data_IF_285293122962
#
_entry.id   IF_285293122962
#
_cell.length_a   1.000
_cell.length_b   1.000
_cell.length_c   1.000
_cell.angle_alpha   90.00
_cell.angle_beta   90.00
_cell.angle_gamma   90.00
#
_symmetry.space_group_name_H-M   'P 1'
#
loop_
_entity.id
_entity.type
_entity.pdbx_description
1 polymer ?
#
# COMPACT_ATOMS: atom_id res chain seq x y z
N UNK A 1 -25.91 -17.68 -17.69
CA UNK A 1 -25.70 -18.07 -18.78
C UNK A 1 -25.69 -20.08 -18.57
N UNK A 2 -25.75 -20.63 -19.57
CA UNK A 2 -25.68 -22.13 -19.45
C UNK A 2 -24.36 -22.03 -20.49
N UNK A 3 -23.44 -23.62 -19.86
CA UNK A 3 -22.12 -23.05 -20.13
C UNK A 3 -22.03 -24.13 -21.26
N UNK A 4 -21.77 -23.62 -23.02
CA UNK A 4 -21.73 -24.17 -23.85
C UNK A 4 -20.97 -24.94 -24.40
N UNK A 5 -19.84 -24.97 -23.38
CA UNK A 5 -18.71 -26.62 -23.66
C UNK A 5 -18.52 -26.79 -21.99
N UNK A 6 -17.82 -28.20 -21.82
CA UNK A 6 -16.79 -28.41 -20.95
C UNK A 6 -15.51 -27.38 -20.32
N UNK A 7 -15.06 -27.20 -19.24
CA UNK A 7 -13.67 -26.12 -18.84
C UNK A 7 -12.54 -27.06 -19.44
N UNK A 8 -11.76 -25.89 -20.15
CA UNK A 8 -10.65 -26.53 -20.47
C UNK A 8 -9.56 -26.70 -19.03
N UNK A 9 -10.01 -25.69 -18.17
CA UNK A 9 -9.29 -25.43 -16.58
C UNK A 9 -10.15 -25.70 -15.74
N UNK A 10 -10.10 -26.12 -14.25
CA UNK A 10 -10.43 -26.07 -13.30
C UNK A 10 -10.59 -24.63 -13.02
N UNK A 11 -11.96 -25.05 -12.14
CA UNK A 11 -12.40 -23.24 -11.55
C UNK A 11 -11.60 -22.77 -10.97
N UNK A 12 -10.91 -23.45 -9.74
CA UNK A 12 -9.79 -23.11 -8.98
C UNK A 12 -8.99 -22.53 -9.30
N UNK A 13 -8.39 -23.10 -10.06
CA UNK A 13 -7.23 -22.54 -10.84
C UNK A 13 -7.00 -21.39 -11.71
N UNK A 14 -8.27 -21.54 -12.24
CA UNK A 14 -9.17 -19.87 -12.95
C UNK A 14 -8.95 -19.18 -12.50
N UNK A 15 -9.70 -19.31 -10.80
CA UNK A 15 -9.53 -18.42 -9.94
C UNK A 15 -8.05 -17.82 -9.09
N UNK A 16 -7.64 -18.51 -9.22
CA UNK A 16 -5.80 -18.48 -8.58
C UNK A 16 -5.44 -17.72 -9.58
N UNK A 17 -5.37 -17.98 -10.78
CA UNK A 17 -4.74 -17.04 -12.09
C UNK A 17 -5.21 -15.62 -12.08
N UNK A 18 -6.77 -15.47 -12.02
CA UNK A 18 -7.36 -14.46 -11.78
C UNK A 18 -6.88 -13.90 -11.34
N UNK A 19 -6.65 -14.01 -10.05
CA UNK A 19 -6.45 -13.54 -8.74
C UNK A 19 -4.86 -13.17 -8.95
N UNK A 20 -4.07 -13.83 -9.10
CA UNK A 20 -2.23 -13.49 -9.86
C UNK A 20 -2.45 -12.22 -10.59
N UNK A 21 -3.24 -11.85 -11.86
CA UNK A 21 -3.57 -11.26 -12.73
C UNK A 21 -3.81 -9.73 -11.70
N UNK A 22 -4.82 -10.04 -11.46
CA UNK A 22 -5.38 -8.77 -9.94
C UNK A 22 -4.32 -8.31 -9.18
N UNK A 23 -3.56 -8.98 -8.87
CA UNK A 23 -2.83 -8.59 -7.77
C UNK A 23 -1.29 -7.82 -8.32
N UNK A 24 -0.72 -8.41 -9.82
CA UNK A 24 0.03 -8.04 -11.17
C UNK A 24 -0.42 -7.19 -11.73
N UNK A 25 -1.67 -6.36 -11.62
CA UNK A 25 -2.42 -5.74 -12.51
C UNK A 25 -1.64 -4.05 -12.33
N UNK A 26 -1.33 -3.41 -13.56
CA UNK A 26 -0.59 -2.21 -13.36
C UNK A 26 -1.44 -1.27 -12.64
N UNK A 27 -1.49 -0.55 -11.58
CA UNK A 27 -1.70 0.24 -10.81
C UNK A 27 -2.13 1.20 -11.92
N UNK A 28 -3.32 1.12 -12.77
CA UNK A 28 -4.21 2.19 -13.35
C UNK A 28 -4.55 3.47 -12.32
N UNK A 29 -3.57 3.83 -11.81
CA UNK A 29 -3.59 5.05 -11.12
C UNK A 29 -3.60 6.17 -11.70
N UNK A 30 -4.55 6.67 -11.90
CA UNK A 30 -4.70 7.92 -12.59
C UNK A 30 -5.62 8.13 -14.31
N UNK A 31 -5.61 6.75 -14.74
CA UNK A 31 -6.94 7.10 -15.39
C UNK A 31 -6.54 7.35 -16.61
N UNK A 32 -7.39 8.03 -17.85
CA UNK A 32 -6.92 8.03 -19.21
C UNK A 32 -5.97 9.81 -19.04
N UNK A 33 -4.61 9.63 -19.22
CA UNK A 33 -3.87 11.14 -19.50
C UNK A 33 -4.16 12.09 -20.31
N UNK A 34 -5.28 12.09 -20.95
CA UNK A 34 -5.92 12.90 -21.78
C UNK A 34 -7.15 13.22 -20.92
N UNK A 35 -8.17 12.75 -19.67
CA UNK A 35 -8.92 13.11 -19.32
C UNK A 35 -8.55 14.81 -18.81
N UNK A 36 -9.54 15.66 -19.03
CA UNK A 36 -10.14 16.88 -18.06
C UNK A 36 -10.79 17.06 -16.57
N UNK A 37 -10.86 15.66 -16.28
CA UNK A 37 -11.70 15.45 -14.82
C UNK A 37 -11.02 14.58 -13.71
N UNK A 38 -10.93 15.81 -12.68
CA UNK A 38 -10.48 15.18 -11.36
C UNK A 38 -10.40 13.60 -10.75
N UNK A 39 -11.38 13.38 -10.91
CA UNK A 39 -11.82 11.89 -10.55
C UNK A 39 -11.65 11.04 -11.43
N UNK A 40 -11.15 11.06 -12.57
CA UNK A 40 -11.02 9.67 -13.56
C UNK A 40 -10.23 8.88 -13.48
N UNK A 41 -10.67 7.45 -13.17
CA UNK A 41 -9.65 6.27 -12.82
C UNK A 41 -10.36 6.06 -11.31
N UNK A 42 -10.33 6.58 -10.74
CA UNK A 42 -10.76 6.61 -9.42
C UNK A 42 -11.96 5.86 -9.37
N UNK A 43 -13.07 6.74 -9.57
CA UNK A 43 -14.39 6.50 -9.38
C UNK A 43 -14.78 4.91 -10.20
N UNK A 44 -15.78 4.49 -9.25
CA UNK A 44 -16.46 2.69 -9.48
C UNK A 44 -17.69 3.15 -9.15
N UNK A 45 -18.46 2.45 -9.89
CA UNK A 45 -20.03 2.20 -9.74
C UNK A 45 -20.16 1.17 -8.78
N UNK A 46 -21.50 1.87 -8.14
CA UNK A 46 -22.02 1.08 -6.81
C UNK A 46 -22.63 0.06 -6.95
N UNK A 47 -23.33 -0.16 -8.54
CA UNK A 47 -24.30 -1.49 -8.85
C UNK A 47 -23.54 -2.18 -9.13
N UNK A 48 -22.28 -2.05 -9.95
CA UNK A 48 -21.71 -3.54 -11.21
C UNK A 48 -20.23 -3.31 -10.51
N UNK A 49 -19.79 -2.28 -9.68
CA UNK A 49 -17.91 -2.72 -9.70
C UNK A 49 -17.56 -1.86 -10.23
N UNK A 50 -17.98 -1.89 -11.73
CA UNK A 50 -17.26 -1.52 -13.16
C UNK A 50 -16.61 0.31 -13.08
N UNK A 51 -15.21 0.21 -13.36
CA UNK A 51 -15.18 1.70 -13.16
C UNK A 51 -16.39 2.77 -14.39
N UNK A 52 -16.05 4.03 -13.52
CA UNK A 52 -17.14 4.84 -13.94
C UNK A 52 -15.60 5.95 -15.23
N UNK A 53 -16.56 5.91 -16.18
CA UNK A 53 -15.34 6.63 -17.54
C UNK A 53 -16.37 7.93 -17.76
N UNK A 54 -15.45 8.96 -18.54
CA UNK A 54 -15.52 10.73 -19.03
C UNK A 54 -16.55 10.22 -20.29
N UNK A 55 -17.59 10.21 -20.56
CA UNK A 55 -18.14 10.63 -21.76
C UNK A 55 -18.93 11.93 -22.46
N UNK A 56 -18.59 12.46 -23.40
CA UNK A 56 -19.10 13.24 -23.53
C UNK A 56 -20.43 13.54 -24.38
N UNK A 57 -21.19 14.12 -24.70
CA UNK A 57 -22.38 14.50 -25.23
C UNK A 57 -22.63 16.43 -26.51
N UNK A 58 -22.64 16.25 -27.39
CA UNK A 58 -23.07 17.54 -28.00
C UNK A 58 -24.34 18.31 -27.61
N UNK A 59 -24.40 19.31 -27.19
CA UNK A 59 -25.43 20.02 -27.29
C UNK A 59 -25.35 21.07 -28.40
N UNK A 60 -26.80 22.08 -28.18
CA UNK A 60 -26.92 22.95 -29.34
C UNK A 60 -25.25 24.33 -29.99
N UNK A 61 -24.65 24.17 -28.72
CA UNK A 61 -23.98 25.24 -28.72
C UNK A 61 -22.68 25.15 -27.73
N UNK A 62 -22.83 24.07 -26.90
CA UNK A 62 -21.74 23.75 -25.82
C UNK A 62 -21.83 21.76 -25.72
N UNK A 63 -20.44 21.53 -25.60
CA UNK A 63 -20.02 20.11 -25.34
C UNK A 63 -20.53 19.67 -23.62
N UNK A 64 -20.76 18.65 -23.49
CA UNK A 64 -21.21 18.52 -21.47
C UNK A 64 -20.54 17.17 -21.26
N UNK A 65 -19.82 17.15 -20.23
CA UNK A 65 -19.13 15.57 -19.94
C UNK A 65 -19.49 15.20 -18.70
N UNK A 66 -19.60 14.06 -18.79
CA UNK A 66 -20.87 13.03 -17.62
C UNK A 66 -19.59 12.16 -17.61
N UNK A 67 -19.23 11.32 -15.76
CA UNK A 67 -19.44 10.24 -15.33
C UNK A 67 -20.29 9.32 -15.97
N UNK A 68 -19.94 8.48 -16.30
CA UNK A 68 -20.73 7.05 -16.83
C UNK A 68 -20.69 5.57 -16.34
N UNK A 69 -20.91 4.74 -16.03
CA UNK A 69 -20.82 3.28 -15.83
C UNK A 69 -19.91 2.58 -17.00
N UNK A 70 -18.69 1.80 -17.25
CA UNK A 70 -18.17 1.58 -18.14
C UNK A 70 -18.80 0.33 -18.83
N UNK A 71 -19.81 -0.51 -18.28
CA UNK A 71 -20.68 -1.77 -18.20
C UNK A 71 -21.59 -1.26 -19.22
N UNK A 72 -22.52 0.14 -18.92
CA UNK A 72 -23.64 0.84 -19.12
C UNK A 72 -23.42 1.69 -20.74
N UNK A 73 -22.15 1.88 -20.93
CA UNK A 73 -21.95 2.38 -21.87
C UNK A 73 -21.30 1.32 -23.00
N UNK A 74 -21.13 0.36 -22.85
CA UNK A 74 -20.60 -0.71 -23.54
C UNK A 74 -21.83 -1.54 -23.96
N UNK A 75 -22.79 -1.28 -23.20
CA UNK A 75 -24.06 -2.51 -23.28
C UNK A 75 -23.90 -3.49 -22.82
N UNK A 76 -23.04 -3.69 -21.89
CA UNK A 76 -22.33 -4.75 -21.58
C UNK A 76 -23.11 -5.09 -19.99
N UNK A 77 -24.06 -4.81 -20.00
CA UNK A 77 -24.83 -4.69 -18.62
C UNK A 77 -24.57 -3.97 -17.37
N UNK A 78 -25.43 -3.13 -16.96
CA UNK A 78 -25.23 -2.24 -15.83
C UNK A 78 -26.54 -1.26 -16.08
N UNK A 79 -27.19 -0.25 -15.59
CA UNK A 79 -27.82 0.33 -15.49
C UNK A 79 -27.14 1.72 -15.54
N UNK A 80 -27.54 2.97 -16.52
CA UNK A 80 -27.02 4.36 -17.40
C UNK A 80 -27.08 4.87 -15.50
N UNK A 81 -25.77 5.41 -15.39
CA UNK A 81 -25.65 6.50 -14.17
C UNK A 81 -24.64 7.72 -14.79
N UNK A 82 -25.56 8.39 -15.31
CA UNK A 82 -24.99 9.43 -16.40
C UNK A 82 -24.86 10.49 -14.49
N UNK A 83 -23.63 11.18 -14.63
CA UNK A 83 -23.53 12.36 -13.85
C UNK A 83 -23.17 13.39 -14.35
N UNK A 84 -23.01 14.61 -14.43
CA UNK A 84 -21.97 15.62 -14.58
C UNK A 84 -20.98 15.91 -13.68
N UNK A 85 -19.98 15.56 -15.08
CA UNK A 85 -18.51 15.16 -14.78
C UNK A 85 -18.06 16.58 -13.60
N UNK A 86 -18.50 17.50 -14.25
CA UNK A 86 -17.62 18.96 -13.71
C UNK A 86 -18.58 19.04 -12.37
N UNK A 87 -19.92 19.36 -12.71
CA UNK A 87 -20.49 19.10 -11.27
C UNK A 87 -20.30 18.49 -9.95
N UNK A 88 -19.60 17.17 -10.30
CA UNK A 88 -19.45 16.42 -9.38
C UNK A 88 -18.02 16.17 -9.20
N UNK A 89 -17.17 17.21 -9.61
CA UNK A 89 -15.45 17.07 -9.36
C UNK A 89 -15.53 18.16 -8.09
N UNK A 90 -16.54 19.08 -8.55
CA UNK A 90 -16.74 20.20 -7.93
C UNK A 90 -17.26 19.81 -6.32
N UNK A 91 -18.23 19.10 -6.23
CA UNK A 91 -18.82 19.21 -5.61
C UNK A 91 -18.23 18.34 -4.62
N UNK A 92 -17.52 17.06 -4.75
CA UNK A 92 -16.29 15.74 -4.44
C UNK A 92 -15.19 16.49 -3.66
N UNK A 93 -14.52 17.89 -4.59
CA UNK A 93 -13.69 18.63 -3.62
C UNK A 93 -13.99 19.19 -3.04
N UNK A 94 -14.78 20.08 -2.37
CA UNK A 94 -15.61 20.41 -1.62
C UNK A 94 -16.03 19.73 -0.48
N UNK A 95 -16.36 18.68 -0.73
CA UNK A 95 -16.62 18.10 0.15
C UNK A 95 -15.22 16.83 1.23
N UNK A 96 -14.56 16.85 0.18
CA UNK A 96 -13.33 16.37 0.72
C UNK A 96 -12.42 17.71 1.62
N UNK A 97 -12.33 18.40 1.39
CA UNK A 97 -11.62 19.45 1.97
C UNK A 97 -12.48 19.78 3.22
N UNK A 98 -13.85 20.08 2.84
CA UNK A 98 -14.58 20.13 4.18
C UNK A 98 -14.98 18.74 5.57
N UNK A 99 -14.77 17.30 4.50
CA UNK A 99 -14.88 16.72 5.56
C UNK A 99 -13.44 15.94 6.38
N UNK A 100 -12.66 15.99 5.22
CA UNK A 100 -11.58 15.11 5.29
C UNK A 100 -10.23 16.00 5.62
N UNK A 101 -9.88 17.14 4.79
CA UNK A 101 -8.50 17.92 5.06
C UNK A 101 -9.65 18.71 6.66
N UNK A 102 -9.41 18.26 7.38
CA UNK A 102 -10.06 18.60 8.94
C UNK A 102 -8.07 18.67 9.64
N UNK A 103 -8.19 19.25 10.51
CA UNK A 103 -6.96 19.57 11.48
C UNK A 103 -7.04 17.78 12.50
N UNK A 104 -8.60 17.56 13.03
CA UNK A 104 -8.22 16.34 13.67
C UNK A 104 -8.15 15.18 12.50
N UNK A 105 -8.49 14.96 11.41
CA UNK A 105 -8.17 13.71 11.04
C UNK A 105 -7.06 13.97 10.33
N UNK A 106 -5.97 15.31 9.69
CA UNK A 106 -5.09 15.25 9.23
C UNK A 106 -4.14 14.81 11.05
N UNK A 107 -4.78 15.45 11.94
CA UNK A 107 -3.85 15.14 13.43
C UNK A 107 -4.13 13.02 13.36
N UNK A 108 -4.92 12.73 13.33
CA UNK A 108 -4.90 11.01 13.13
C UNK A 108 -3.57 10.41 11.44
N UNK A 109 -4.37 11.54 10.59
CA UNK A 109 -3.65 10.52 9.44
C UNK A 109 -1.72 10.52 9.61
N UNK A 110 -1.22 11.96 10.50
CA UNK A 110 -0.04 12.03 10.94
C UNK A 110 0.34 10.66 11.57
N UNK A 111 -0.70 10.57 12.72
CA UNK A 111 -0.16 9.27 13.84
C UNK A 111 0.13 7.84 13.42
N UNK A 112 -1.32 8.01 11.79
CA UNK A 112 -0.90 6.35 11.66
C UNK A 112 0.15 6.56 10.76
N UNK A 113 0.41 7.94 10.12
CA UNK A 113 1.56 7.67 8.89
C UNK A 113 3.39 7.64 9.76
N UNK A 114 2.84 8.14 11.41
CA UNK A 114 4.34 8.12 11.89
C UNK A 114 4.11 6.39 12.34
N UNK A 115 3.26 5.64 12.75
CA UNK A 115 3.51 4.37 12.92
C UNK A 115 4.00 3.57 11.62
N UNK A 116 3.51 3.64 10.77
CA UNK A 116 4.04 3.02 9.85
C UNK A 116 4.79 3.53 9.01
N UNK A 117 6.01 4.71 9.56
CA UNK A 117 6.69 4.90 8.68
C UNK A 117 7.72 4.89 9.71
N UNK A 118 7.49 4.36 10.77
CA UNK A 118 9.18 4.17 12.51
C UNK A 118 9.89 3.30 11.62
N UNK A 119 10.55 3.36 11.19
CA UNK A 119 11.84 2.87 11.13
C UNK A 119 12.53 2.32 12.87
N UNK A 120 11.90 3.51 13.58
CA UNK A 120 11.98 3.08 15.17
C UNK A 120 11.60 1.79 15.39
N UNK A 121 10.59 0.99 14.43
CA UNK A 121 9.85 -0.44 14.93
C UNK A 121 10.79 -1.45 14.17
N UNK A 122 11.05 -1.34 12.88
CA UNK A 122 12.06 -1.93 12.42
C UNK A 122 13.74 -1.89 13.30
N UNK A 123 14.08 -0.89 13.48
CA UNK A 123 15.08 -0.96 14.17
C UNK A 123 15.16 -2.01 15.66
N UNK A 124 14.17 -1.38 16.26
CA UNK A 124 13.71 -1.75 17.51
C UNK A 124 13.75 -3.50 17.00
N UNK A 125 13.36 -3.80 16.71
CA UNK A 125 12.68 -5.04 16.15
C UNK A 125 14.25 -5.79 16.20
N UNK A 126 15.29 -5.49 15.15
CA UNK A 126 16.30 -5.63 14.54
C UNK A 126 17.26 -5.72 15.90
N UNK A 127 17.54 -4.86 17.20
CA UNK A 127 18.52 -4.67 17.78
C UNK A 127 17.75 -5.89 18.72
N UNK A 128 16.41 -5.94 19.43
CA UNK A 128 15.94 -6.92 19.57
C UNK A 128 16.57 -8.47 19.56
N UNK A 129 16.06 -8.74 18.12
CA UNK A 129 16.77 -10.17 17.62
C UNK A 129 17.86 -10.33 17.56
N UNK A 130 19.24 -9.31 17.17
CA UNK A 130 20.04 -9.42 17.70
C UNK A 130 20.85 -9.65 18.95
N UNK A 131 20.22 -9.54 20.24
CA UNK A 131 20.84 -10.04 21.29
C UNK A 131 19.80 -10.84 22.12
N UNK A 132 18.96 -11.17 21.24
CA UNK A 132 17.80 -13.01 21.21
C UNK A 132 19.31 -13.34 20.93
N UNK A 133 19.62 -13.41 19.54
CA UNK A 133 20.39 -14.32 19.11
C UNK A 133 21.79 -14.73 19.79
N UNK A 134 22.28 -13.22 20.29
CA UNK A 134 23.20 -13.77 21.55
C UNK A 134 23.25 -14.34 22.80
N UNK A 135 21.86 -14.33 23.36
CA UNK A 135 21.99 -15.04 24.20
C UNK A 135 21.63 -16.43 23.97
N UNK A 136 20.89 -16.94 23.04
CA UNK A 136 20.87 -18.53 22.02
C UNK A 136 22.24 -18.87 22.26
N UNK A 137 23.34 -18.06 21.38
CA UNK A 137 24.47 -18.51 21.21
C UNK A 137 24.98 -18.68 22.55
N UNK A 138 25.39 -18.08 24.00
CA UNK A 138 25.73 -17.94 24.83
C UNK A 138 25.40 -19.08 25.57
N UNK A 139 23.76 -19.47 25.74
CA UNK A 139 23.42 -20.37 26.63
C UNK A 139 23.91 -21.98 26.13
N UNK A 140 23.92 -21.55 24.07
CA UNK A 140 24.04 -22.86 23.73
C UNK A 140 25.69 -23.08 24.26
N UNK A 141 26.95 -22.23 24.15
CA UNK A 141 27.99 -22.45 24.81
C UNK A 141 28.19 -22.97 26.14
N UNK A 142 27.29 -22.22 27.14
CA UNK A 142 27.41 -22.48 28.61
C UNK A 142 26.39 -24.13 29.16
N UNK A 143 25.78 -24.78 27.76
CA UNK A 143 25.35 -25.88 27.62
C UNK A 143 26.17 -26.52 27.34
N UNK A 144 27.53 -26.49 26.23
CA UNK A 144 28.55 -27.73 26.34
C UNK A 144 29.00 -27.88 27.25
N UNK A 145 29.88 -26.30 27.92
CA UNK A 145 30.28 -27.02 29.17
C UNK A 145 29.93 -27.79 30.35
N UNK A 146 28.68 -27.62 30.47
CA UNK A 146 27.76 -28.19 31.41
C UNK A 146 27.63 -29.82 31.04
N UNK A 147 27.72 -29.91 29.54
CA UNK A 147 27.92 -31.61 28.91
C UNK A 147 29.54 -31.81 29.58
N UNK A 148 30.34 -31.45 29.16
CA UNK A 148 31.60 -31.68 29.77
C UNK A 148 32.30 -32.32 30.76
N UNK A 149 31.45 -31.28 31.62
CA UNK A 149 31.59 -31.40 33.01
C UNK A 149 30.91 -32.53 33.61
N UNK A 150 29.57 -33.10 33.60
CA UNK A 150 28.76 -34.45 33.38
C UNK A 150 29.10 -35.66 32.58
N UNK A 151 29.82 -35.37 32.07
CA UNK A 151 30.60 -36.40 31.21
C UNK A 151 31.86 -37.03 31.83
N UNK A 152 32.46 -35.78 32.48
CA UNK A 152 34.21 -36.21 32.79
C UNK A 152 33.97 -35.80 34.48
N UNK A 153 32.78 -35.36 35.68
CA UNK A 153 32.91 -35.00 36.13
C UNK A 153 34.22 -34.66 37.10
N UNK A 154 34.73 -34.80 38.15
CA UNK A 154 36.49 -34.20 38.85
C UNK A 154 37.22 -34.22 37.44
N UNK A 155 36.99 -35.79 37.31
CA UNK A 155 38.50 -35.96 36.24
C UNK A 155 38.56 -34.89 35.10
N UNK A 156 37.86 -34.21 34.93
CA UNK A 156 37.57 -33.39 33.99
C UNK A 156 39.02 -31.89 33.83
N UNK A 157 39.67 -32.29 32.72
CA UNK A 157 40.63 -31.77 32.01
C UNK A 157 40.76 -30.51 32.19
N UNK A 158 41.47 -29.59 32.56
CA UNK A 158 41.30 -28.15 32.99
C UNK A 158 40.17 -27.18 33.79
N UNK A 159 39.74 -28.08 34.45
CA UNK A 159 38.52 -28.00 35.70
C UNK A 159 37.93 -26.58 36.20
N UNK A 160 39.53 -25.40 36.17
CA UNK A 160 39.73 -24.39 36.67
C UNK A 160 39.30 -23.00 35.57
N UNK A 161 40.26 -23.67 34.28
CA UNK A 161 39.49 -23.06 33.36
C UNK A 161 38.22 -23.05 32.61
N UNK A 162 37.54 -24.23 32.94
CA UNK A 162 35.76 -24.25 32.49
C UNK A 162 35.20 -23.34 33.69
N UNK A 163 35.47 -23.65 35.20
CA UNK A 163 35.17 -22.96 35.68
C UNK A 163 35.22 -21.03 35.85
N UNK A 164 36.10 -20.88 35.32
CA UNK A 164 36.33 -19.33 35.25
C UNK A 164 35.46 -19.07 33.71
N UNK A 165 35.59 -20.25 32.70
CA UNK A 165 34.96 -19.83 31.84
C UNK A 165 33.22 -19.55 31.92
N UNK A 166 32.56 -20.45 32.44
CA UNK A 166 31.44 -20.42 33.04
C UNK A 166 30.99 -19.30 33.86
N UNK A 167 31.64 -18.67 34.29
CA UNK A 167 31.61 -17.46 35.15
C UNK A 167 31.15 -16.35 34.29
N UNK A 168 32.36 -16.01 32.85
CA UNK A 168 32.47 -15.21 32.10
C UNK A 168 30.84 -15.25 31.15
N UNK A 169 30.53 -16.25 30.82
CA UNK A 169 29.47 -17.09 30.34
C UNK A 169 27.70 -16.54 30.70
N UNK A 170 27.92 -16.42 32.14
CA UNK A 170 26.83 -16.18 32.63
C UNK A 170 26.40 -14.88 33.18
N UNK A 171 28.15 -14.16 33.21
CA UNK A 171 27.85 -12.38 32.94
C UNK A 171 27.56 -11.89 32.01
N UNK A 172 28.15 -12.46 30.83
CA UNK A 172 27.29 -12.13 29.65
C UNK A 172 26.03 -12.09 29.00
N UNK A 173 25.33 -13.60 29.93
CA UNK A 173 24.05 -13.44 30.11
C UNK A 173 23.70 -12.47 30.71
N UNK A 174 23.84 -12.31 31.78
CA UNK A 174 22.97 -11.21 32.74
C UNK A 174 23.24 -10.04 31.89
N UNK A 175 24.66 -9.33 31.51
CA UNK A 175 24.44 -8.07 30.95
C UNK A 175 23.13 -7.99 29.29
N UNK A 176 23.39 -9.26 28.70
CA UNK A 176 22.78 -9.09 27.41
C UNK A 176 20.93 -9.54 27.89
N UNK A 177 20.74 -9.99 28.97
CA UNK A 177 19.55 -10.16 29.09
C UNK A 177 19.16 -8.51 30.36
N UNK A 178 19.75 -7.75 30.61
CA UNK A 178 19.57 -6.55 31.45
C UNK A 178 19.36 -5.66 29.72
N UNK A 179 20.58 -6.02 28.70
CA UNK A 179 19.98 -5.15 27.59
C UNK A 179 19.12 -5.18 26.96
N UNK A 180 18.00 -6.55 26.84
CA UNK A 180 17.29 -6.94 26.07
C UNK A 180 16.13 -6.34 26.81
N UNK A 181 16.05 -6.10 28.14
CA UNK A 181 14.94 -5.61 28.81
C UNK A 181 14.84 -4.34 28.80
N UNK A 182 16.38 -3.00 28.78
CA UNK A 182 16.18 -2.23 28.30
C UNK A 182 15.94 -1.72 26.82
N UNK A 183 16.05 -2.61 25.91
CA UNK A 183 15.70 -2.35 24.91
C UNK A 183 14.05 -2.53 24.74
N UNK A 184 13.32 -3.53 25.23
CA UNK A 184 11.99 -4.02 25.87
C UNK A 184 11.33 -2.99 26.63
N UNK A 185 11.67 -1.88 26.94
CA UNK A 185 11.09 -0.51 27.83
C UNK A 185 11.36 0.73 26.83
N UNK A 186 12.15 0.26 25.94
CA UNK A 186 12.03 1.21 25.13
C UNK A 186 10.59 2.29 24.15
N UNK A 187 10.63 3.43 24.40
CA UNK A 187 8.88 4.01 24.07
C UNK A 187 9.51 4.17 22.57
N UNK A 188 8.58 4.20 21.70
CA UNK A 188 8.02 4.56 20.74
C UNK A 188 9.02 6.86 20.92
N UNK A 189 9.58 6.86 19.55
CA UNK A 189 9.59 8.53 19.67
C UNK A 189 8.49 9.27 19.21
N UNK A 190 7.61 10.02 20.21
CA UNK A 190 6.35 10.88 19.70
C UNK A 190 6.71 11.92 19.13
N UNK A 191 6.63 12.62 17.94
CA UNK A 191 6.54 13.45 17.03
C UNK A 191 5.45 14.87 17.34
N UNK A 192 6.15 15.22 18.37
CA UNK A 192 5.28 16.37 18.49
C UNK A 192 5.12 17.57 17.60
N UNK A 193 4.12 17.40 17.01
CA UNK A 193 3.52 18.47 15.18
C UNK A 193 2.88 19.30 16.00
N UNK A 194 2.99 20.36 16.24
CA UNK A 194 2.02 21.29 16.87
C UNK A 194 0.97 21.71 16.08
N UNK A 195 -0.13 21.77 17.34
CA UNK A 195 -1.57 21.97 16.78
C UNK A 195 -1.48 23.28 15.79
N UNK A 196 -1.12 24.11 15.44
CA UNK A 196 -0.76 25.32 14.63
C UNK A 196 0.38 24.94 13.46
N UNK A 197 1.25 23.97 13.80
CA UNK A 197 1.42 23.57 12.30
C UNK A 197 0.51 22.24 11.78
N UNK A 198 -0.39 21.79 12.21
CA UNK A 198 -1.48 20.84 11.77
C UNK A 198 -2.66 22.07 10.98
N UNK A 199 -2.87 22.91 11.68
CA UNK A 199 -3.66 24.17 11.16
C UNK A 199 -2.81 24.68 10.01
N UNK A 200 -2.25 24.97 9.91
CA UNK A 200 -1.35 25.92 9.24
C UNK A 200 -1.20 24.94 7.34
N UNK A 201 -0.60 23.65 7.92
CA UNK A 201 -0.39 22.55 6.88
C UNK A 201 -1.53 22.12 6.21
N UNK A 202 -2.87 22.28 6.91
CA UNK A 202 -4.20 22.10 6.27
C UNK A 202 -4.99 23.08 5.65
N UNK A 203 -4.78 24.49 6.57
CA UNK A 203 -4.90 25.59 5.49
C UNK A 203 -4.21 25.67 3.99
N UNK A 204 -3.08 25.32 3.78
CA UNK A 204 -2.03 25.11 2.74
C UNK A 204 -2.83 24.46 1.95
N UNK A 205 -2.99 22.89 2.15
CA UNK A 205 -3.38 22.16 1.19
C UNK A 205 -4.37 22.61 0.77
N UNK A 206 -5.87 23.31 1.27
CA UNK A 206 -6.97 23.19 0.99
C UNK A 206 -6.85 24.49 -0.07
N UNK A 207 -6.41 25.46 0.12
CA UNK A 207 -5.46 26.98 -0.21
C UNK A 207 -5.03 26.30 -2.24
N UNK A 208 -4.16 25.44 -2.19
CA UNK A 208 -3.60 24.69 -3.17
C UNK A 208 -4.66 24.12 -3.67
N UNK A 209 -5.83 22.72 -3.12
CA UNK A 209 -6.86 21.97 -4.11
C UNK A 209 -7.56 23.57 -4.42
N UNK A 210 -8.09 24.82 -3.83
CA UNK A 210 -8.95 25.44 -4.39
C UNK A 210 -8.67 25.91 -5.73
N UNK A 211 -7.31 26.40 -5.52
CA UNK A 211 -6.79 27.39 -6.54
C UNK A 211 -6.33 26.82 -7.79
N UNK A 212 -6.23 25.32 -7.76
CA UNK A 212 -5.73 24.50 -9.13
C UNK A 212 -6.52 24.23 -9.99
N UNK A 213 -6.35 25.29 -11.38
CA UNK A 213 -7.21 24.71 -12.09
C UNK A 213 -6.53 23.83 -13.08
N UNK A 214 -5.92 22.92 -12.34
CA UNK A 214 -5.04 21.84 -13.18
C UNK A 214 -5.44 20.48 -13.08
N UNK A 215 -6.95 20.04 -13.57
CA UNK A 215 -7.22 18.42 -13.08
C UNK A 215 -6.81 17.61 -13.08
N UNK A 216 -5.52 17.28 -13.97
CA UNK A 216 -4.29 16.44 -14.01
C UNK A 216 -3.63 16.72 -12.46
N UNK A 217 -3.33 17.68 -12.33
CA UNK A 217 -2.53 17.57 -10.79
C UNK A 217 -3.21 17.68 -9.17
N UNK A 218 -4.66 17.95 -9.63
CA UNK A 218 -5.70 17.47 -8.77
C UNK A 218 -5.62 15.81 -8.82
N UNK A 219 -5.77 15.31 -9.94
CA UNK A 219 -5.93 14.20 -9.72
C UNK A 219 -5.04 13.17 -9.70
N UNK A 220 -3.50 13.26 -9.82
CA UNK A 220 -2.19 12.85 -9.39
C UNK A 220 -2.79 13.08 -7.74
N UNK A 221 -2.70 14.46 -7.18
CA UNK A 221 -2.82 15.06 -5.91
C UNK A 221 -3.81 13.38 -5.07
N UNK A 222 -5.21 13.64 -5.05
CA UNK A 222 -6.42 12.88 -5.05
C UNK A 222 -5.82 11.27 -4.77
N UNK A 223 -5.43 11.03 -6.22
CA UNK A 223 -4.43 9.25 -6.42
C UNK A 223 -3.96 8.63 -5.45
N UNK A 224 -3.23 9.94 -4.77
CA UNK A 224 -2.01 9.54 -3.75
C UNK A 224 -2.73 9.19 -2.30
N UNK A 225 -4.31 9.80 -1.78
CA UNK A 225 -4.92 8.86 -0.60
C UNK A 225 -6.23 7.95 -1.53
N UNK A 226 -7.21 8.56 -2.38
CA UNK A 226 -7.85 8.18 -2.31
C UNK A 226 -7.74 6.37 -3.71
N UNK A 227 -7.85 5.15 -2.62
CA UNK A 227 -8.03 4.46 -3.37
C UNK A 227 -8.95 4.28 -4.40
N UNK A 228 -10.18 4.15 -4.52
CA UNK A 228 -11.23 4.15 -4.95
C UNK A 228 -12.74 5.43 -4.28
N UNK A 229 -13.74 6.19 -5.56
CA UNK A 229 -14.38 6.32 -5.23
C UNK A 229 -15.90 6.03 -5.73
N UNK A 230 -16.94 5.37 -5.08
CA UNK A 230 -17.88 4.43 -5.03
C UNK A 230 -19.00 5.12 -5.40
N UNK A 231 -20.29 5.59 -6.71
CA UNK A 231 -20.76 6.00 -6.31
C UNK A 231 -22.25 5.42 -6.46
N UNK A 232 -23.38 5.43 -5.70
CA UNK A 232 -23.89 4.91 -5.57
C UNK A 232 -25.69 5.74 -6.03
N UNK A 233 -26.80 4.88 -5.53
CA UNK A 233 -28.03 5.59 -6.20
C UNK A 233 -28.35 7.44 -5.29
N UNK A 234 -27.89 6.83 -4.21
CA UNK A 234 -28.12 7.94 -2.94
C UNK A 234 -26.92 8.53 -2.10
N UNK A 235 -25.78 7.63 -2.31
CA UNK A 235 -24.58 8.03 -1.57
C UNK A 235 -23.62 7.83 -2.36
N UNK A 236 -22.27 8.57 -1.53
CA UNK A 236 -20.97 8.42 -2.65
C UNK A 236 -19.97 7.92 -1.03
N UNK A 237 -19.09 6.83 -1.68
CA UNK A 237 -18.86 6.37 -0.62
C UNK A 237 -16.86 6.22 -0.94
N UNK A 238 -16.31 6.65 -0.44
CA UNK A 238 -14.93 6.97 -0.32
C UNK A 238 -13.29 6.01 0.56
N UNK A 239 -12.58 5.25 -0.23
CA UNK A 239 -11.87 4.50 0.64
C UNK A 239 -10.76 4.77 0.24
N UNK A 240 -9.86 5.02 1.68
CA UNK A 240 -8.50 5.62 1.93
C UNK A 240 -7.40 4.62 2.11
N UNK A 241 -6.35 4.91 1.23
CA UNK A 241 -5.33 4.21 1.59
C UNK A 241 -4.33 4.61 2.41
N UNK A 242 -3.78 4.79 3.56
CA UNK A 242 -3.12 5.61 4.43
C UNK A 242 -1.54 5.18 4.10
N UNK A 243 -1.83 4.17 3.96
CA UNK A 243 -0.21 3.57 3.09
C UNK A 243 0.58 4.06 1.75
N UNK A 244 -0.41 4.72 1.45
CA UNK A 244 -0.23 5.28 0.20
C UNK A 244 0.21 6.93 0.21
N UNK A 245 0.52 7.58 1.30
CA UNK A 245 0.74 8.31 1.70
C UNK A 245 2.26 8.41 2.42
N UNK A 246 2.32 7.32 3.06
CA UNK A 246 3.46 7.10 3.82
C UNK A 246 4.83 6.41 3.46
N UNK A 247 4.25 5.22 1.97
CA UNK A 247 5.09 4.67 1.39
C UNK A 247 5.74 5.76 -0.22
N UNK A 248 6.39 6.89 0.14
CA UNK A 248 7.11 7.29 -1.43
C UNK A 248 8.27 6.76 -1.29
N UNK A 249 8.09 5.38 -1.28
CA UNK A 249 9.01 4.35 -2.12
C UNK A 249 8.83 4.51 -3.84
N UNK A 250 9.77 4.84 -4.21
CA UNK A 250 9.52 4.95 -6.02
C UNK A 250 9.41 3.68 -6.23
N UNK A 251 9.61 2.43 -6.09
CA UNK A 251 9.29 1.30 -6.41
C UNK A 251 7.30 1.03 -6.17
N UNK A 252 6.57 1.96 -5.63
CA UNK A 252 5.30 1.74 -5.87
C UNK A 252 4.56 2.79 -7.14
N UNK A 253 5.36 3.39 -7.41
CA UNK A 253 5.56 4.36 -8.70
C UNK A 253 6.13 4.52 -9.87
N UNK A 254 7.00 2.70 -9.81
CA UNK A 254 7.30 1.92 -10.99
C UNK A 254 5.65 1.68 -12.11
N UNK A 255 5.61 2.18 -13.08
CA UNK A 255 4.88 1.11 -13.50
C UNK A 255 5.31 0.03 -14.28
N UNK A 256 5.09 -1.39 -13.61
CA UNK A 256 5.27 -2.57 -13.59
C UNK A 256 4.52 -2.81 -15.05
N UNK A 257 5.28 -2.59 -15.96
CA UNK A 257 5.74 -3.06 -17.42
C UNK A 257 6.36 -3.79 -17.72
N UNK A 258 6.49 -4.88 -16.70
CA UNK A 258 7.54 -6.41 -17.40
C UNK A 258 6.81 -6.38 -18.57
N UNK A 259 7.45 -6.01 -19.62
CA UNK A 259 7.38 -6.91 -20.80
C UNK A 259 8.85 -6.33 -21.54
N UNK A 260 9.80 -6.28 -21.00
CA UNK A 260 10.91 -6.30 -22.02
C UNK A 260 12.21 -7.24 -21.51
N UNK A 261 12.36 -8.13 -20.92
CA UNK A 261 13.14 -9.30 -20.95
C UNK A 261 13.23 -10.19 -21.11
N UNK A 262 11.98 -10.81 -21.87
CA UNK A 262 12.04 -12.32 -22.23
C UNK A 262 10.88 -12.59 -23.74
N UNK A 263 11.13 -10.77 -24.57
CA UNK A 263 10.63 -11.28 -25.87
C UNK A 263 11.80 -11.52 -26.49
N UNK A 264 11.87 -13.02 -26.86
CA UNK A 264 12.42 -13.99 -27.84
C UNK A 264 11.86 -13.32 -29.51
N UNK A 265 12.28 -13.51 -30.62
CA UNK A 265 11.45 -13.26 -31.69
C UNK A 265 11.80 -14.42 -32.48
N UNK A 266 11.04 -15.80 -31.87
CA UNK A 266 10.36 -16.52 -32.41
C UNK A 266 10.40 -16.21 -33.92
N UNK A 267 10.72 -16.49 -35.30
CA UNK A 267 10.37 -16.25 -36.45
C UNK A 267 9.12 -16.95 -36.74
N UNK A 268 8.04 -16.97 -35.73
CA UNK A 268 6.82 -17.70 -36.09
C UNK A 268 5.40 -16.76 -36.46
N UNK A 269 5.24 -16.20 -36.17
CA UNK A 269 4.30 -15.25 -36.68
C UNK A 269 3.81 -14.02 -37.42
N UNK A 270 4.92 -13.49 -38.57
CA UNK A 270 4.36 -12.72 -40.07
C UNK A 270 5.01 -13.26 -40.60
N UNK A 271 5.23 -14.25 -41.21
CA UNK A 271 5.34 -14.50 -42.60
C UNK A 271 4.11 -14.43 -43.40
N UNK A 272 3.87 -13.52 -44.40
CA UNK A 272 2.78 -13.31 -45.41
C UNK A 272 3.05 -14.19 -46.66
N UNK A 273 2.06 -14.88 -46.99
CA UNK A 273 2.43 -15.37 -48.48
C UNK A 273 3.42 -14.65 -49.60
N UNK A 274 4.11 -15.13 -50.11
CA UNK A 274 4.73 -13.98 -51.10
C UNK A 274 3.76 -14.52 -52.71
N UNK A 275 2.84 -13.78 -52.89
CA UNK A 275 2.40 -13.25 -54.10
C UNK A 275 3.04 -12.03 -54.44
#
# INVERSE_FOLDING_TARGET
MTKSHDAIIDSEDAAKVREQFRLRAPSNDGGSPHSNFAFTGILRCGECGAAMQTESATGRNKIYHYYNCSRAQKGSGCRNRRISAGEFDQWMVDTIIQRVLTPERMREVIAEVQELTSSWQEDHDRRRQAVIKQIKECNRRRQNLFDVLELHGKDAPNLGDLTTRLRQLNNQLKMLEEELRAIEEEDAPTVNISDEQILEATGLFSKVIQNTGDNKKLRLLMGHFIDKIVVNDSNVEMEYRPDRIVNTNEKSRELVVHSSENWLPEQGSNLRPAD
#
